data_IF_462474641093
#
_entry.id   IF_462474641093
#
_cell.length_a   1.000
_cell.length_b   1.000
_cell.length_c   1.000
_cell.angle_alpha   90.00
_cell.angle_beta   90.00
_cell.angle_gamma   90.00
#
_symmetry.space_group_name_H-M   'P 1'
#
loop_
_entity.id
_entity.type
_entity.pdbx_description
1 polymer ?
#
# COMPACT_ATOMS: atom_id res chain seq x y z
N UNK A 1 -15.49 29.97 -24.22
CA UNK A 1 -14.33 28.84 -24.14
C UNK A 1 -14.28 28.77 -22.46
N UNK A 2 -15.22 27.56 -22.63
CA UNK A 2 -14.94 26.79 -20.95
C UNK A 2 -13.73 26.43 -20.45
N UNK A 3 -13.60 26.47 -19.20
CA UNK A 3 -12.52 26.52 -18.13
C UNK A 3 -11.56 25.23 -18.81
N UNK A 4 -12.09 24.14 -19.43
CA UNK A 4 -11.32 23.06 -19.70
C UNK A 4 -10.81 22.87 -21.23
N UNK A 5 -11.02 24.00 -21.98
CA UNK A 5 -10.48 24.31 -23.06
C UNK A 5 -8.73 24.53 -22.92
N UNK A 6 -8.47 25.14 -21.61
CA UNK A 6 -7.36 26.03 -21.03
C UNK A 6 -6.48 24.77 -20.70
N UNK A 7 -7.31 23.84 -20.46
CA UNK A 7 -5.92 22.75 -19.31
C UNK A 7 -5.64 21.50 -20.62
N UNK A 8 -3.83 21.47 -20.60
CA UNK A 8 -3.34 20.67 -21.06
C UNK A 8 -3.12 19.56 -20.39
N UNK A 9 -3.56 18.33 -20.80
CA UNK A 9 -2.66 17.07 -20.22
C UNK A 9 -1.46 16.74 -20.68
N UNK A 10 -0.71 16.50 -19.84
CA UNK A 10 0.61 16.03 -20.12
C UNK A 10 0.98 14.93 -19.30
N UNK A 11 1.94 14.48 -19.28
CA UNK A 11 2.96 13.19 -18.61
C UNK A 11 3.51 13.90 -17.41
N UNK A 12 3.74 13.21 -16.07
CA UNK A 12 4.22 14.06 -14.98
C UNK A 12 6.16 13.17 -15.17
N UNK A 13 6.83 13.96 -14.74
CA UNK A 13 8.04 13.62 -14.46
C UNK A 13 8.64 13.24 -12.74
N UNK A 14 9.43 12.61 -12.82
CA UNK A 14 9.41 12.18 -10.96
C UNK A 14 9.61 13.87 -9.77
N UNK A 15 10.06 14.72 -10.53
CA UNK A 15 9.99 15.48 -9.34
C UNK A 15 8.34 16.45 -9.10
N UNK A 16 7.06 16.53 -10.34
CA UNK A 16 5.68 16.39 -10.79
C UNK A 16 5.22 15.32 -9.09
N UNK A 17 5.89 13.94 -9.23
CA UNK A 17 5.19 12.66 -8.21
C UNK A 17 5.61 13.20 -7.35
N UNK A 18 6.82 13.55 -7.16
CA UNK A 18 7.32 14.17 -5.28
C UNK A 18 6.46 15.56 -4.92
N UNK A 19 6.11 16.30 -5.58
CA UNK A 19 5.22 17.30 -5.75
C UNK A 19 4.29 16.94 -5.64
N UNK A 20 3.09 15.85 -5.86
CA UNK A 20 1.70 15.69 -5.69
C UNK A 20 1.80 14.78 -4.34
N UNK A 21 2.86 13.89 -4.15
CA UNK A 21 3.06 13.03 -2.71
C UNK A 21 2.59 14.38 -1.29
N UNK A 22 3.61 15.59 -1.64
CA UNK A 22 3.49 15.81 -0.46
C UNK A 22 2.29 17.24 -0.72
N UNK A 23 1.45 17.48 -1.76
CA UNK A 23 0.16 18.07 -1.40
C UNK A 23 -0.66 17.47 -1.17
N UNK A 24 -0.72 15.65 -1.26
CA UNK A 24 -1.59 14.89 -1.18
C UNK A 24 -1.48 14.68 0.43
N UNK A 25 -0.51 14.88 0.97
CA UNK A 25 -0.38 15.02 2.72
C UNK A 25 -0.30 15.80 3.14
N UNK A 26 -0.07 17.00 2.88
CA UNK A 26 -0.55 18.40 3.29
C UNK A 26 -2.48 18.30 3.50
N UNK A 27 -2.77 18.08 2.31
CA UNK A 27 -3.77 17.54 2.75
C UNK A 27 -4.67 16.94 3.40
N UNK A 28 -4.03 15.89 3.44
CA UNK A 28 -4.47 14.56 4.03
C UNK A 28 -4.17 15.03 5.98
N UNK A 29 -3.21 16.11 6.48
CA UNK A 29 -3.02 16.65 7.54
C UNK A 29 -3.84 17.82 8.23
N UNK A 30 -4.36 18.49 6.83
CA UNK A 30 -5.17 19.69 7.07
C UNK A 30 -6.55 19.06 7.71
N UNK A 31 -7.11 17.73 7.78
CA UNK A 31 -7.94 16.98 7.56
C UNK A 31 -8.11 16.02 9.24
N UNK A 32 -6.92 15.42 9.37
CA UNK A 32 -6.63 14.74 10.25
C UNK A 32 -5.36 15.52 10.84
N UNK A 33 -5.25 15.34 12.05
CA UNK A 33 -3.83 15.86 12.62
C UNK A 33 -2.76 14.71 12.75
N UNK A 34 -1.72 14.89 12.35
CA UNK A 34 -0.03 13.88 12.91
C UNK A 34 -0.75 13.23 14.77
N UNK A 35 -0.53 12.30 14.60
CA UNK A 35 0.02 11.39 16.04
C UNK A 35 1.51 11.24 16.31
N UNK A 36 2.16 11.09 15.30
CA UNK A 36 3.12 11.22 15.28
C UNK A 36 3.94 12.35 14.97
N UNK A 37 4.88 13.04 14.85
CA UNK A 37 5.45 14.25 14.31
C UNK A 37 6.91 14.22 13.29
N UNK A 38 6.46 13.07 12.39
CA UNK A 38 6.76 12.28 11.03
C UNK A 38 6.61 13.11 10.05
N UNK A 39 7.60 13.33 9.10
CA UNK A 39 6.75 14.04 7.73
C UNK A 39 6.86 13.29 6.58
N UNK A 40 7.62 11.56 6.80
CA UNK A 40 7.35 10.67 5.79
C UNK A 40 7.35 9.75 6.54
N UNK A 41 7.31 8.18 5.89
CA UNK A 41 7.14 7.29 6.64
C UNK A 41 8.24 6.58 7.30
N UNK A 42 8.21 6.15 8.79
CA UNK A 42 9.06 5.36 9.60
C UNK A 42 9.48 3.69 9.26
N UNK A 43 10.26 3.87 8.12
CA UNK A 43 10.65 2.14 8.05
C UNK A 43 11.22 1.09 8.70
N UNK A 44 11.04 0.53 9.15
CA UNK A 44 11.24 -0.73 10.39
C UNK A 44 11.70 -2.10 9.33
N UNK A 45 12.73 -2.49 9.88
CA UNK A 45 13.29 -4.21 9.44
C UNK A 45 13.74 -4.87 10.41
N UNK A 46 13.54 -6.50 10.50
CA UNK A 46 13.84 -7.00 11.27
C UNK A 46 14.50 -8.35 10.67
N UNK A 47 15.52 -8.34 11.01
CA UNK A 47 16.27 -9.86 10.17
C UNK A 47 16.80 -10.61 11.36
N UNK A 48 16.82 -12.18 10.49
CA UNK A 48 17.31 -13.17 11.49
C UNK A 48 18.32 -13.55 10.48
N UNK A 49 20.03 -13.62 10.73
CA UNK A 49 21.04 -14.13 10.13
C UNK A 49 21.92 -15.48 10.27
N UNK A 50 22.14 -16.12 9.85
CA UNK A 50 23.07 -17.37 10.09
C UNK A 50 23.94 -17.16 10.86
N UNK A 51 24.89 -18.17 10.77
CA UNK A 51 26.59 -17.67 11.75
C UNK A 51 27.76 -17.72 10.59
N UNK A 52 26.97 -17.89 9.16
CA UNK A 52 27.67 -16.81 8.09
C UNK A 52 27.48 -15.61 8.09
N UNK A 53 26.78 -15.23 8.39
CA UNK A 53 26.16 -13.90 8.17
C UNK A 53 24.87 -13.42 7.11
N UNK A 54 24.39 -14.69 6.29
CA UNK A 54 23.44 -14.91 5.57
C UNK A 54 22.01 -14.44 6.10
N UNK A 55 21.10 -13.51 5.11
CA UNK A 55 19.93 -13.53 5.72
C UNK A 55 19.28 -14.45 5.19
N UNK A 56 18.14 -15.07 6.39
CA UNK A 56 17.44 -16.31 6.25
C UNK A 56 16.46 -16.13 6.41
N UNK A 57 16.34 -14.97 7.37
CA UNK A 57 14.58 -14.61 7.24
C UNK A 57 14.61 -13.19 7.78
N UNK A 58 13.26 -12.46 7.19
CA UNK A 58 13.09 -10.94 7.71
C UNK A 58 11.65 -10.79 7.51
N UNK A 59 11.23 -9.42 7.94
CA UNK A 59 9.84 -8.94 7.99
C UNK A 59 10.27 -7.16 8.23
N UNK A 60 9.85 -6.64 7.11
CA UNK A 60 10.25 -4.94 7.25
C UNK A 60 8.28 -4.56 7.50
N UNK A 61 8.29 -3.30 7.49
CA UNK A 61 6.75 -2.59 7.59
C UNK A 61 7.49 -0.97 7.55
N UNK A 62 6.53 0.19 7.85
CA UNK A 62 6.17 1.23 7.57
C UNK A 62 5.09 2.10 8.93
N UNK A 63 6.06 2.62 9.88
CA UNK A 63 4.46 3.16 10.64
C UNK A 63 4.71 4.70 9.84
N UNK A 64 3.28 4.88 9.92
CA UNK A 64 2.74 6.29 9.94
C UNK A 64 2.20 7.39 10.64
N UNK A 65 2.65 8.72 10.34
CA UNK A 65 2.03 9.62 11.22
C UNK A 65 0.71 9.76 11.88
N UNK A 66 -0.12 9.02 11.22
CA UNK A 66 -1.81 8.77 12.31
C UNK A 66 -1.62 7.35 13.59
N UNK A 67 -0.20 6.82 13.46
CA UNK A 67 0.24 5.85 14.69
C UNK A 67 -0.55 4.21 14.36
N UNK A 68 -0.50 4.29 12.40
CA UNK A 68 -0.56 2.61 12.52
C UNK A 68 0.23 2.12 11.57
N UNK A 69 0.49 1.07 11.62
CA UNK A 69 1.78 0.20 10.61
C UNK A 69 1.30 -0.68 9.93
N UNK A 70 1.91 -0.58 8.18
CA UNK A 70 1.45 -1.20 7.52
C UNK A 70 2.88 -2.31 7.62
N UNK A 71 2.37 -3.49 7.61
CA UNK A 71 3.86 -4.80 7.22
C UNK A 71 3.78 -4.84 5.84
N UNK A 72 4.78 -4.62 4.78
CA UNK A 72 4.79 -4.55 3.63
C UNK A 72 5.48 -6.05 3.11
N UNK A 73 6.81 -6.44 3.77
CA UNK A 73 7.48 -7.85 3.22
C UNK A 73 7.63 -8.95 4.28
N UNK A 74 7.43 -9.90 4.37
CA UNK A 74 7.39 -11.02 5.09
C UNK A 74 8.18 -12.10 4.75
N UNK A 75 9.34 -12.44 4.78
CA UNK A 75 10.78 -13.76 3.90
C UNK A 75 11.34 -14.50 5.08
N UNK A 76 10.85 -15.89 4.60
CA UNK A 76 11.85 -16.71 5.17
C UNK A 76 12.20 -17.65 4.14
N UNK A 77 13.75 -18.11 4.36
CA UNK A 77 14.51 -18.82 3.17
C UNK A 77 13.80 -20.08 3.16
N UNK A 78 13.92 -20.97 2.41
CA UNK A 78 12.83 -22.37 2.35
C UNK A 78 13.53 -23.38 2.99
N UNK A 79 14.77 -23.37 2.92
CA UNK A 79 16.06 -24.39 4.08
C UNK A 79 15.23 -23.86 5.46
N UNK A 80 15.02 -22.72 5.78
CA UNK A 80 14.80 -22.53 7.29
C UNK A 80 13.59 -22.46 7.86
N UNK A 81 12.12 -22.51 6.89
CA UNK A 81 10.74 -22.50 7.24
C UNK A 81 10.33 -23.78 7.93
N UNK A 82 9.56 -23.32 8.76
CA UNK A 82 8.58 -24.16 9.97
C UNK A 82 9.55 -24.20 11.39
N UNK A 83 10.46 -23.29 11.46
CA UNK A 83 11.39 -22.98 12.35
C UNK A 83 10.95 -22.32 13.26
N UNK A 84 10.12 -21.04 13.05
CA UNK A 84 9.50 -20.56 13.76
C UNK A 84 9.78 -19.67 13.10
N UNK A 85 10.97 -18.56 12.37
CA UNK A 85 11.99 -17.85 12.12
C UNK A 85 11.27 -16.59 11.78
N UNK A 86 10.12 -17.36 10.84
CA UNK A 86 9.04 -15.89 10.25
C UNK A 86 8.16 -14.94 11.71
N UNK A 87 8.13 -16.46 12.76
CA UNK A 87 7.10 -15.54 13.56
C UNK A 87 8.00 -15.09 14.55
N UNK A 88 9.32 -15.26 14.91
CA UNK A 88 10.19 -14.08 15.24
C UNK A 88 10.55 -12.70 14.66
N UNK A 89 10.80 -12.92 13.23
CA UNK A 89 10.68 -11.86 12.75
C UNK A 89 9.41 -10.78 12.76
N UNK A 90 8.65 -11.12 12.20
CA UNK A 90 6.94 -10.75 12.66
C UNK A 90 6.88 -10.41 13.68
N UNK A 91 6.73 -10.80 15.03
CA UNK A 91 6.89 -10.26 16.30
C UNK A 91 7.40 -9.32 16.53
N UNK A 92 8.51 -9.17 15.96
CA UNK A 92 9.98 -8.47 16.69
C UNK A 92 9.14 -6.93 15.65
N UNK A 93 8.91 -7.28 14.57
CA UNK A 93 8.30 -5.66 14.01
C UNK A 93 7.03 -5.26 14.91
N UNK A 94 5.95 -6.05 15.28
CA UNK A 94 4.87 -5.82 16.07
C UNK A 94 4.97 -5.21 17.16
N UNK A 95 6.14 -5.77 17.61
CA UNK A 95 7.05 -4.95 19.03
C UNK A 95 7.13 -3.59 19.09
N UNK A 96 7.99 -3.07 17.70
CA UNK A 96 8.01 -1.97 17.58
C UNK A 96 7.04 -1.13 17.55
N UNK A 97 6.09 -1.31 16.59
CA UNK A 97 4.85 -0.88 16.21
C UNK A 97 3.93 -0.47 17.36
N UNK A 98 3.84 -1.33 19.00
CA UNK A 98 3.20 -1.48 20.05
C UNK A 98 4.13 -0.30 20.89
N UNK A 99 5.75 -0.61 20.90
CA UNK A 99 6.50 0.27 21.56
C UNK A 99 6.32 1.82 21.05
N UNK A 100 5.99 1.65 19.85
CA UNK A 100 6.13 3.05 19.14
C UNK A 100 5.01 3.86 19.04
N UNK A 101 3.76 3.23 19.96
CA UNK A 101 2.12 3.61 20.19
C UNK A 101 1.32 3.35 18.81
N UNK A 102 1.85 2.62 18.22
CA UNK A 102 1.07 2.60 17.38
C UNK A 102 -0.34 1.86 17.66
N UNK A 103 -1.66 1.90 17.33
CA UNK A 103 -2.96 1.24 17.64
C UNK A 103 -3.61 0.15 16.74
N UNK A 104 -3.14 0.43 15.71
CA UNK A 104 -2.91 -0.92 14.54
C UNK A 104 -2.14 -1.39 13.37
N UNK A 105 -2.23 -2.48 12.93
CA UNK A 105 -1.09 -3.07 12.26
C UNK A 105 -2.13 -3.65 10.66
N UNK A 106 -1.60 -3.16 10.10
CA UNK A 106 -2.58 -4.05 8.57
C UNK A 106 -1.34 -4.55 7.61
N UNK A 107 -2.26 -5.05 6.56
CA UNK A 107 -1.00 -6.09 5.89
C UNK A 107 -1.80 -6.32 4.63
N UNK A 108 -1.41 -6.40 3.34
CA UNK A 108 -2.04 -7.55 2.09
C UNK A 108 -0.91 -8.62 2.15
N UNK A 109 -1.79 -9.74 1.47
CA UNK A 109 -1.13 -11.12 1.23
C UNK A 109 -2.34 -11.40 0.22
N UNK A 110 -1.89 -12.41 -0.95
CA UNK A 110 -2.09 -13.47 -1.80
C UNK A 110 -2.41 -14.15 -1.05
N UNK A 111 -4.08 -15.36 -1.88
CA UNK A 111 -4.19 -16.74 -1.81
C UNK A 111 -2.66 -17.96 -1.73
N UNK A 112 -2.20 -17.43 -1.88
CA UNK A 112 -0.90 -18.49 -2.40
C UNK A 112 -0.10 -18.36 -1.06
N UNK A 113 0.26 -16.89 -0.70
CA UNK A 113 0.66 -16.64 0.23
C UNK A 113 0.27 -17.11 2.05
N UNK A 114 0.22 -16.74 3.31
CA UNK A 114 0.25 -16.95 4.42
C UNK A 114 -0.94 -16.40 5.60
N UNK A 115 -2.07 -16.02 4.74
CA UNK A 115 -3.48 -15.82 5.09
C UNK A 115 -3.67 -16.36 6.27
N UNK A 116 -3.92 -17.75 5.95
CA UNK A 116 -3.79 -18.74 7.55
C UNK A 116 -2.73 -18.65 8.43
N UNK A 117 -1.61 -17.95 8.64
CA UNK A 117 -0.27 -17.91 9.40
C UNK A 117 -1.44 -16.23 10.23
N UNK A 118 -1.27 -15.07 9.56
CA UNK A 118 -2.15 -14.01 9.81
C UNK A 118 -3.41 -14.00 10.98
N UNK A 119 -4.55 -15.20 10.53
CA UNK A 119 -5.08 -15.46 10.97
C UNK A 119 -5.52 -15.86 12.85
N UNK A 120 -3.97 -16.92 12.28
CA UNK A 120 -3.70 -17.35 14.01
C UNK A 120 -2.94 -16.62 14.72
N UNK A 121 -2.67 -15.36 14.01
CA UNK A 121 -1.58 -14.65 15.04
C UNK A 121 -2.76 -13.33 14.96
N UNK A 122 -4.12 -13.25 15.14
CA UNK A 122 -5.46 -12.59 15.40
C UNK A 122 -6.06 -11.15 14.58
N UNK A 123 -5.29 -11.73 13.47
CA UNK A 123 -5.41 -10.68 12.26
C UNK A 123 -7.03 -11.12 11.64
N UNK A 124 -7.32 -10.19 11.08
CA UNK A 124 -9.25 -10.35 10.41
C UNK A 124 -9.07 -9.65 9.25
N UNK A 125 -9.46 -10.62 8.29
CA UNK A 125 -9.74 -9.58 6.80
C UNK A 125 -10.52 -8.66 6.89
N UNK A 126 -10.49 -7.50 6.23
CA UNK A 126 -11.32 -6.82 5.91
C UNK A 126 -11.66 -6.27 4.56
N UNK A 127 -10.59 -6.54 3.95
CA UNK A 127 -10.97 -6.26 2.50
C UNK A 127 -10.43 -8.03 1.87
N UNK A 128 -10.99 -8.55 0.44
CA UNK A 128 -10.89 -9.23 -0.33
C UNK A 128 -11.75 -8.74 -1.69
N UNK A 129 -10.17 -8.79 -2.87
CA UNK A 129 -10.23 -8.92 -3.93
C UNK A 129 -9.89 -9.94 -4.62
N UNK A 130 -11.42 -10.80 -5.51
CA UNK A 130 -11.55 -11.41 -6.16
C UNK A 130 -10.70 -11.22 -7.70
N UNK A 131 -10.13 -12.51 -8.65
CA UNK A 131 -9.48 -11.83 -9.51
C UNK A 131 -8.31 -11.11 -9.42
N UNK A 132 -7.02 -11.38 -8.49
CA UNK A 132 -6.36 -9.98 -8.14
C UNK A 132 -5.43 -10.44 -7.99
N UNK A 133 -4.16 -10.53 -8.83
CA UNK A 133 -4.77 -10.42 -10.15
C UNK A 133 -5.50 -12.42 -10.58
N UNK A 134 -5.58 -11.96 -11.82
CA UNK A 134 -6.84 -13.31 -12.57
C UNK A 134 -5.91 -14.33 -12.18
N UNK A 135 -7.12 -15.34 -11.47
CA UNK A 135 -6.69 -16.41 -10.95
C UNK A 135 -6.48 -16.54 -9.48
N UNK A 136 -6.12 -15.18 -8.38
CA UNK A 136 -5.90 -15.52 -7.35
C UNK A 136 -6.87 -14.34 -6.66
N UNK A 137 -6.71 -14.55 -5.52
CA UNK A 137 -7.43 -13.59 -4.53
C UNK A 137 -6.75 -12.91 -3.51
N UNK A 138 -6.60 -11.28 -3.32
CA UNK A 138 -6.00 -10.94 -2.52
C UNK A 138 -6.88 -10.28 -1.70
N UNK A 139 -5.90 -10.03 -0.01
CA UNK A 139 -6.44 -10.12 1.36
C UNK A 139 -5.71 -9.04 1.30
N UNK A 140 -6.84 -7.92 2.48
CA UNK A 140 -6.49 -7.53 3.41
C UNK A 140 -6.76 -7.44 4.81
N UNK A 141 -5.55 -7.54 5.66
CA UNK A 141 -5.94 -8.10 7.07
C UNK A 141 -5.42 -7.00 7.54
N UNK A 142 -5.90 -6.87 9.32
CA UNK A 142 -5.75 -5.69 10.01
C UNK A 142 -5.85 -6.41 11.61
N UNK A 143 -4.59 -5.93 12.74
CA UNK A 143 -4.78 -6.51 13.79
C UNK A 143 -4.58 -5.12 14.75
N UNK A 144 -5.70 -5.10 15.58
CA UNK A 144 -5.57 -3.88 16.94
C UNK A 144 -4.77 -3.94 17.62
N UNK A 145 -4.09 -2.93 18.11
CA UNK A 145 -3.00 -3.10 19.27
C UNK A 145 -3.23 -2.51 20.51
N UNK A 146 -4.65 -1.84 20.55
CA UNK A 146 -5.29 -1.10 21.89
C UNK A 146 -6.17 -2.31 22.24
N UNK A 147 -6.12 -3.75 21.66
CA UNK A 147 -6.93 -4.70 22.46
C UNK A 147 -6.28 -5.93 23.09
N UNK A 148 -6.42 -6.38 24.52
CA UNK A 148 -5.84 -7.35 24.43
C UNK A 148 -5.51 -8.45 23.36
N UNK A 149 -4.86 -8.74 22.89
CA UNK A 149 -4.36 -10.14 21.96
C UNK A 149 -3.70 -11.18 22.49
N UNK A 150 -4.94 -12.74 22.79
CA UNK A 150 -4.39 -13.87 23.04
C UNK A 150 -2.85 -14.10 21.95
N UNK A 151 -2.16 -13.41 21.50
CA UNK A 151 -1.43 -13.91 20.38
C UNK A 151 -0.29 -15.14 20.96
N UNK A 152 -0.01 -15.69 20.10
CA UNK A 152 0.88 -17.07 20.26
C UNK A 152 1.90 -16.41 20.62
N UNK A 153 2.57 -16.73 21.80
CA UNK A 153 4.03 -16.53 22.30
C UNK A 153 5.19 -16.59 21.76
N UNK A 154 6.04 -15.92 21.50
CA UNK A 154 7.21 -16.64 21.14
C UNK A 154 7.87 -17.98 21.15
N UNK A 155 8.26 -18.51 20.22
CA UNK A 155 8.76 -19.78 20.83
C UNK A 155 10.37 -19.29 20.71
N UNK A 156 11.18 -19.89 21.32
CA UNK A 156 12.89 -20.09 21.28
C UNK A 156 12.87 -20.67 19.80
N UNK A 157 14.28 -19.54 19.30
CA UNK A 157 14.81 -19.85 18.02
C UNK A 157 16.29 -19.90 18.52
N UNK A 158 17.03 -20.71 17.33
CA UNK A 158 18.35 -21.13 17.91
C UNK A 158 19.33 -19.70 16.79
N UNK A 159 18.46 -18.73 16.65
CA UNK A 159 19.11 -17.29 16.01
C UNK A 159 18.88 -16.25 16.71
N UNK A 160 19.51 -15.06 16.65
CA UNK A 160 19.13 -13.28 16.94
C UNK A 160 18.57 -13.18 15.96
N UNK A 161 17.10 -12.45 16.23
CA UNK A 161 16.43 -11.06 15.64
C UNK A 161 17.52 -10.00 15.59
N UNK A 162 17.72 -8.93 14.57
CA UNK A 162 18.47 -8.14 14.78
C UNK A 162 17.54 -7.03 13.85
N UNK A 163 18.25 -5.44 13.67
CA UNK A 163 17.70 -4.47 13.00
C UNK A 163 18.72 -4.90 11.96
N UNK A 164 17.71 -4.31 10.70
CA UNK A 164 17.94 -4.25 9.33
C UNK A 164 18.09 -3.33 8.92
N UNK A 165 19.36 -2.99 7.72
CA UNK A 165 19.15 -1.78 7.02
C UNK A 165 18.27 -1.57 5.55
N UNK A 166 18.37 -0.22 5.36
CA UNK A 166 17.70 -0.25 3.80
C UNK A 166 17.97 -1.46 2.85
N UNK A 167 19.45 -1.64 2.62
CA UNK A 167 19.76 -2.87 2.02
C UNK A 167 19.17 -4.25 2.20
N UNK A 168 18.86 -3.97 3.66
CA UNK A 168 18.09 -5.13 4.02
C UNK A 168 16.68 -5.71 3.38
N UNK A 169 16.00 -4.36 3.80
CA UNK A 169 15.08 -4.11 2.86
C UNK A 169 14.54 -4.40 1.36
N UNK A 170 15.78 -4.00 0.88
CA UNK A 170 15.30 -4.13 -0.81
C UNK A 170 15.60 -5.92 -0.94
N UNK A 171 16.71 -6.65 -0.04
CA UNK A 171 17.05 -7.76 -0.06
C UNK A 171 15.98 -8.65 0.36
N UNK A 172 15.20 -8.29 1.25
CA UNK A 172 14.35 -9.47 2.14
C UNK A 172 13.09 -9.16 0.67
N UNK A 173 12.60 -7.94 -0.26
CA UNK A 173 11.47 -7.43 -1.01
C UNK A 173 11.99 -8.27 -2.33
N UNK A 174 13.40 -8.26 -2.56
CA UNK A 174 13.56 -8.97 -3.71
C UNK A 174 13.42 -10.65 -3.61
N UNK A 175 13.73 -11.16 -2.52
CA UNK A 175 13.39 -12.56 -2.07
C UNK A 175 12.19 -13.17 -2.30
N UNK A 176 11.35 -12.09 -1.65
CA UNK A 176 10.01 -12.56 -2.15
C UNK A 176 9.22 -12.01 -2.86
N UNK A 177 9.43 -11.12 -3.86
CA UNK A 177 9.38 -11.08 -5.45
C UNK A 177 10.07 -12.72 -6.29
N UNK A 178 10.26 -13.36 -5.42
CA UNK A 178 11.32 -14.48 -6.75
C UNK A 178 10.48 -15.53 -5.95
N UNK A 179 9.52 -15.48 -4.70
CA UNK A 179 8.81 -15.96 -4.52
C UNK A 179 7.16 -16.25 -5.33
N UNK A 180 7.10 -14.77 -5.35
CA UNK A 180 5.95 -14.60 -5.66
C UNK A 180 5.59 -14.63 -7.23
N UNK A 181 6.84 -14.75 -8.03
CA UNK A 181 7.13 -15.13 -9.14
C UNK A 181 6.66 -16.16 -9.97
N UNK A 182 6.91 -17.29 -9.00
CA UNK A 182 6.91 -18.87 -9.06
C UNK A 182 5.03 -19.19 -8.89
N UNK A 183 4.67 -18.06 -8.91
CA UNK A 183 2.95 -18.40 -8.62
C UNK A 183 2.45 -16.95 -9.53
N UNK A 184 2.93 -16.03 -9.91
CA UNK A 184 2.05 -14.78 -10.34
C UNK A 184 2.71 -15.26 -11.77
N UNK A 185 1.89 -14.55 -13.20
CA UNK A 185 2.69 -15.03 -14.35
C UNK A 185 3.20 -13.44 -14.60
N UNK A 186 4.40 -13.00 -14.93
CA UNK A 186 4.37 -11.43 -15.44
C UNK A 186 4.06 -11.47 -16.60
N UNK A 187 3.34 -10.20 -17.17
CA UNK A 187 2.92 -10.63 -18.42
C UNK A 187 4.09 -9.39 -19.06
N UNK A 188 4.42 -8.26 -18.71
CA UNK A 188 5.37 -6.93 -19.03
C UNK A 188 6.05 -6.44 -17.70
N UNK A 189 6.71 -5.35 -18.09
CA UNK A 189 7.16 -4.65 -16.83
C UNK A 189 5.93 -4.36 -16.49
N UNK A 190 6.49 -2.92 -15.15
CA UNK A 190 5.77 -2.23 -14.84
C UNK A 190 5.47 -0.90 -15.60
N UNK A 191 4.26 -0.46 -15.83
CA UNK A 191 3.74 0.69 -16.90
C UNK A 191 3.41 1.99 -15.96
N UNK A 192 4.13 2.66 -15.73
CA UNK A 192 4.06 4.25 -15.13
C UNK A 192 3.16 5.22 -16.63
N UNK A 193 1.66 5.08 -15.75
CA UNK A 193 0.65 6.25 -16.50
C UNK A 193 0.28 7.41 -15.51
N UNK A 194 1.74 8.17 -15.28
CA UNK A 194 1.40 9.54 -14.31
C UNK A 194 1.00 10.76 -15.04
N UNK A 195 -0.02 11.02 -14.70
CA UNK A 195 0.16 12.56 -16.00
C UNK A 195 -0.78 13.97 -14.76
N UNK A 196 -0.49 14.94 -15.41
CA UNK A 196 -1.08 16.24 -15.08
C UNK A 196 -1.64 16.72 -15.68
N UNK A 197 -2.89 17.71 -15.12
CA UNK A 197 -3.25 18.94 -16.30
C UNK A 197 -2.91 20.45 -15.54
N UNK A 198 -2.37 20.57 -16.74
CA UNK A 198 -1.69 22.41 -16.62
C UNK A 198 -2.72 23.46 -17.01
N UNK A 199 -2.82 24.44 -16.78
CA UNK A 199 -3.52 26.15 -16.81
C UNK A 199 -2.63 26.45 -17.93
N UNK A 200 -2.84 27.45 -18.43
CA UNK A 200 -2.32 28.32 -19.26
C UNK A 200 -1.05 28.87 -19.13
N UNK A 201 -0.82 29.09 -17.73
CA UNK A 201 0.29 29.68 -17.24
C UNK A 201 1.74 28.57 -16.86
N UNK A 202 1.33 27.03 -17.04
CA UNK A 202 1.78 26.31 -17.19
C UNK A 202 1.28 25.82 -15.24
N UNK A 203 0.60 26.01 -14.24
CA UNK A 203 0.45 25.76 -12.99
C UNK A 203 -0.11 24.29 -13.21
N UNK A 204 0.53 23.60 -12.45
CA UNK A 204 -0.25 22.11 -12.31
C UNK A 204 -1.61 22.51 -11.43
N UNK A 205 -2.06 22.10 -12.04
CA UNK A 205 -3.97 22.34 -11.42
C UNK A 205 -4.97 21.01 -11.07
N UNK A 206 -4.22 19.50 -11.59
CA UNK A 206 -4.33 18.23 -11.07
C UNK A 206 -3.50 17.40 -11.57
N UNK A 207 -3.14 16.33 -10.67
CA UNK A 207 -2.37 14.88 -11.40
C UNK A 207 -2.89 13.84 -10.33
N UNK A 208 -2.53 13.13 -11.11
CA UNK A 208 -2.72 11.37 -10.80
C UNK A 208 -1.19 10.78 -11.46
N UNK A 209 -1.22 10.16 -9.97
CA UNK A 209 0.18 8.25 -10.10
C UNK A 209 -0.47 7.29 -10.23
N UNK A 210 -0.60 6.86 -11.21
CA UNK A 210 -1.09 5.31 -11.76
C UNK A 210 -0.15 5.19 -12.51
N UNK A 211 -0.56 3.10 -12.52
CA UNK A 211 0.01 2.41 -13.33
C UNK A 211 -0.36 1.28 -13.84
N UNK A 212 -0.29 0.26 -14.47
CA UNK A 212 -0.03 -1.29 -14.47
C UNK A 212 0.77 -2.19 -14.00
N UNK A 213 0.60 -3.06 -13.18
CA UNK A 213 1.58 -4.21 -12.51
C UNK A 213 1.94 -4.63 -13.42
N UNK A 214 3.04 -5.78 -13.93
CA UNK A 214 3.18 -6.80 -14.14
C UNK A 214 2.23 -7.94 -14.71
N UNK A 215 1.13 -8.01 -13.34
CA UNK A 215 0.32 -9.04 -13.54
C UNK A 215 -1.34 -8.33 -14.09
N UNK A 216 -1.36 -7.20 -14.77
CA UNK A 216 -1.84 -6.58 -15.31
C UNK A 216 -3.35 -6.38 -14.11
N UNK A 217 -3.02 -5.57 -13.27
CA UNK A 217 -3.74 -4.55 -12.14
C UNK A 217 -2.82 -3.16 -12.23
N UNK A 218 -4.12 -2.63 -12.77
CA UNK A 218 -4.27 -1.09 -12.58
C UNK A 218 -4.20 -0.64 -10.77
N UNK A 219 -3.26 -0.01 -10.81
CA UNK A 219 -3.39 0.70 -9.80
C UNK A 219 -3.32 2.46 -9.82
N UNK A 220 -3.89 3.43 -8.74
CA UNK A 220 -4.18 4.67 -8.48
C UNK A 220 -3.46 4.33 -7.34
N UNK A 221 -2.35 5.20 -7.23
CA UNK A 221 -1.33 5.55 -5.75
C UNK A 221 -2.19 6.95 -5.01
N UNK A 222 -2.39 7.99 -6.39
CA UNK A 222 -2.40 9.33 -5.67
C UNK A 222 -3.12 9.72 -6.71
N UNK A 223 -4.11 10.62 -6.66
CA UNK A 223 -4.66 11.77 -7.00
C UNK A 223 -5.23 13.17 -6.46
N UNK A 224 -4.77 14.29 -6.90
CA UNK A 224 -5.05 15.57 -6.43
C UNK A 224 -5.48 16.24 -7.78
N UNK A 225 -6.54 17.10 -6.75
CA UNK A 225 -6.92 18.77 -7.48
C UNK A 225 -6.56 19.57 -6.81
N UNK A 226 -5.97 20.47 -7.61
CA UNK A 226 -5.77 21.98 -6.98
C UNK A 226 -7.58 23.28 -6.39
N UNK A 227 -7.31 23.17 -5.36
CA UNK A 227 -8.76 23.41 -4.45
C UNK A 227 -9.40 24.49 -4.89
N UNK A 228 -8.92 25.38 -6.17
CA UNK A 228 -9.69 26.10 -6.73
C UNK A 228 -10.58 25.90 -8.13
N UNK A 229 -10.08 24.26 -8.24
CA UNK A 229 -10.24 23.66 -9.54
C UNK A 229 -11.00 21.84 -9.21
N UNK A 230 -11.67 22.38 -7.78
CA UNK A 230 -12.15 21.26 -7.29
C UNK A 230 -13.78 21.68 -7.78
N UNK A 231 -14.60 20.82 -7.78
CA UNK A 231 -15.72 20.71 -8.38
C UNK A 231 -16.08 20.26 -9.71
N UNK A 232 -15.01 20.21 -10.78
CA UNK A 232 -15.19 20.85 -11.83
C UNK A 232 -15.15 19.49 -12.76
N UNK A 233 -14.80 18.56 -12.46
CA UNK A 233 -14.87 17.35 -13.28
C UNK A 233 -13.24 16.75 -13.44
N UNK A 234 -12.44 17.21 -13.14
CA UNK A 234 -10.90 17.15 -13.23
C UNK A 234 -10.24 15.85 -12.87
N UNK A 235 -10.69 15.50 -11.59
CA UNK A 235 -10.28 14.03 -10.73
C UNK A 235 -11.14 12.89 -11.74
N UNK A 236 -12.05 13.45 -12.24
CA UNK A 236 -12.86 12.23 -13.47
C UNK A 236 -12.16 12.04 -14.40
N UNK A 237 -11.72 13.10 -14.79
CA UNK A 237 -11.11 13.25 -16.23
C UNK A 237 -10.40 12.68 -16.06
N UNK A 238 -8.83 12.86 -15.27
CA UNK A 238 -7.57 12.10 -15.09
C UNK A 238 -7.56 10.41 -14.89
N UNK A 239 -8.93 10.46 -13.40
CA UNK A 239 -9.23 8.84 -13.66
C UNK A 239 -9.21 8.08 -14.96
N UNK A 240 -10.53 8.45 -16.08
CA UNK A 240 -10.89 8.15 -16.91
C UNK A 240 -9.76 7.79 -17.99
N UNK A 241 -8.99 8.99 -18.08
CA UNK A 241 -8.17 8.62 -18.68
C UNK A 241 -7.08 7.33 -18.36
N UNK A 242 -6.98 6.78 -17.30
CA UNK A 242 -5.73 6.26 -16.80
C UNK A 242 -6.83 4.85 -17.08
N UNK A 243 -8.20 4.58 -16.42
CA UNK A 243 -8.80 3.39 -16.37
C UNK A 243 -9.05 2.98 -18.26
N UNK A 244 -9.14 4.14 -19.48
CA UNK A 244 -8.44 3.41 -20.89
C UNK A 244 -7.19 3.31 -20.68
N UNK A 245 -6.42 4.12 -20.48
CA UNK A 245 -5.08 3.36 -20.50
C UNK A 245 -3.99 1.89 -19.90
N UNK A 246 -5.00 2.11 -18.88
CA UNK A 246 -4.97 0.89 -18.28
C UNK A 246 -5.24 -0.46 -19.19
N UNK A 247 -6.89 -0.28 -19.55
CA UNK A 247 -7.32 -1.12 -20.33
C UNK A 247 -6.48 -1.75 -21.81
N UNK A 248 -6.10 -0.37 -22.27
CA UNK A 248 -5.30 -0.80 -23.50
C UNK A 248 -4.13 -1.60 -23.21
N UNK A 249 -3.62 -1.13 -21.95
CA UNK A 249 -2.37 -2.30 -21.80
C UNK A 249 -2.65 -3.83 -21.03
N UNK A 250 -3.35 -3.91 -21.07
CA UNK A 250 -4.55 -5.34 -20.75
C UNK A 250 -4.59 -5.60 -19.06
N UNK A 251 -4.72 -4.27 -18.08
CA UNK A 251 -5.38 -4.18 -17.20
C UNK A 251 -7.17 -4.77 -17.54
N UNK A 252 -7.34 -5.58 -16.29
CA UNK A 252 -8.94 -6.52 -16.04
C UNK A 252 -9.41 -5.75 -15.06
N UNK A 253 -8.93 -5.23 -13.97
CA UNK A 253 -8.82 -4.55 -12.89
C UNK A 253 -8.32 -3.27 -12.50
N UNK A 254 -8.73 -2.31 -11.71
CA UNK A 254 -8.08 -1.25 -11.45
C UNK A 254 -8.42 -0.99 -9.79
N UNK A 255 -7.56 -1.00 -8.68
CA UNK A 255 -7.53 -0.93 -7.28
C UNK A 255 -6.75 0.69 -6.64
N UNK A 256 -7.54 1.02 -5.81
CA UNK A 256 -6.77 1.97 -5.04
C UNK A 256 -6.85 1.52 -3.81
N UNK A 257 -5.85 2.08 -3.00
CA UNK A 257 -5.95 2.16 -1.65
C UNK A 257 -5.63 3.49 -0.99
N UNK A 258 -5.96 3.46 0.59
CA UNK A 258 -5.72 4.81 1.23
C UNK A 258 -6.75 5.58 0.97
N UNK A 259 -7.97 4.99 0.32
CA UNK A 259 -9.17 6.02 0.20
C UNK A 259 -9.82 6.30 1.69
N UNK A 260 -10.07 7.65 2.18
CA UNK A 260 -10.68 7.80 3.13
C UNK A 260 -12.06 8.48 3.65
N UNK A 261 -13.01 8.54 4.47
CA UNK A 261 -14.00 8.90 4.69
C UNK A 261 -14.35 10.14 3.45
N UNK A 262 -13.44 11.10 3.64
CA UNK A 262 -13.53 12.65 2.85
C UNK A 262 -13.57 12.30 1.34
N UNK A 263 -12.99 11.55 0.58
CA UNK A 263 -12.81 11.10 -0.48
C UNK A 263 -13.45 9.62 -0.81
N UNK A 264 -14.19 8.92 -0.44
CA UNK A 264 -14.69 7.63 -0.84
C UNK A 264 -15.92 8.06 -1.80
N UNK A 265 -16.87 9.07 -2.10
CA UNK A 265 -18.03 9.33 -2.56
C UNK A 265 -17.34 10.02 -4.36
N UNK A 266 -16.20 10.14 -3.97
CA UNK A 266 -15.44 10.42 -5.26
C UNK A 266 -15.52 9.31 -6.39
N UNK A 267 -14.71 8.05 -5.71
CA UNK A 267 -14.95 7.17 -6.51
C UNK A 267 -16.08 6.18 -6.48
N UNK A 268 -16.63 6.24 -5.47
CA UNK A 268 -18.25 6.20 -5.58
C UNK A 268 -18.49 6.19 -6.95
N UNK A 269 -18.86 7.47 -7.18
CA UNK A 269 -19.09 8.56 -8.36
C UNK A 269 -18.60 8.12 -9.95
N UNK A 270 -17.30 7.93 -9.65
CA UNK A 270 -16.44 6.86 -10.87
C UNK A 270 -16.89 5.79 -10.54
N UNK A 271 -17.51 4.76 -10.74
CA UNK A 271 -18.48 3.69 -10.39
C UNK A 271 -17.51 2.60 -9.98
N UNK A 272 -16.41 3.18 -8.63
CA UNK A 272 -15.66 1.81 -7.94
C UNK A 272 -16.48 1.63 -6.90
N UNK A 273 -16.11 0.49 -6.63
CA UNK A 273 -16.51 -0.44 -5.64
C UNK A 273 -15.58 -0.68 -4.40
N UNK A 274 -16.10 -0.76 -3.04
CA UNK A 274 -15.67 -0.62 -1.95
C UNK A 274 -15.16 -2.41 -1.74
N UNK A 275 -13.97 -3.02 -1.69
CA UNK A 275 -13.69 -4.04 -1.11
C UNK A 275 -13.82 -4.36 0.52
N UNK A 276 -13.01 -3.35 0.57
CA UNK A 276 -13.50 -3.28 2.49
C UNK A 276 -13.05 -2.06 2.81
N UNK A 277 -13.47 -1.91 4.37
CA UNK A 277 -13.42 -0.94 5.50
C UNK A 277 -12.69 -1.40 6.78
N UNK A 278 -11.48 -0.25 7.01
CA UNK A 278 -10.50 -0.80 8.24
C UNK A 278 -11.26 0.53 8.71
N UNK A 279 -11.99 0.15 9.43
CA UNK A 279 -12.83 1.67 10.77
C UNK A 279 -11.87 2.03 11.52
N UNK A 280 -12.14 3.12 12.21
CA UNK A 280 -11.43 3.74 13.13
C UNK A 280 -9.93 4.04 12.70
N UNK A 281 -9.25 4.28 11.50
CA UNK A 281 -8.25 4.44 11.06
C UNK A 281 -8.19 5.33 9.74
N UNK A 282 -7.42 6.88 10.00
CA UNK A 282 -6.85 7.11 11.00
C UNK A 282 -7.31 7.95 12.19
N UNK A 283 -7.51 7.97 13.11
CA UNK A 283 -8.23 8.64 14.27
C UNK A 283 -9.81 9.26 14.37
N UNK A 284 -10.15 7.68 14.63
CA UNK A 284 -11.82 7.83 14.48
C UNK A 284 -12.65 7.94 12.60
N UNK A 285 -11.57 7.89 12.06
CA UNK A 285 -12.16 8.14 10.65
C UNK A 285 -11.88 6.31 10.12
N UNK A 286 -12.39 6.07 8.45
CA UNK A 286 -12.20 5.30 7.74
C UNK A 286 -11.40 4.91 6.73
N UNK A 287 -10.49 4.30 6.59
CA UNK A 287 -9.76 4.15 5.37
C UNK A 287 -10.32 2.61 4.31
N UNK A 288 -10.25 3.14 2.98
CA UNK A 288 -11.64 2.34 1.78
C UNK A 288 -10.32 1.74 0.84
N UNK A 289 -10.00 0.05 0.84
CA UNK A 289 -9.65 -0.37 -0.25
C UNK A 289 -10.85 -0.15 -1.19
N UNK A 290 -11.06 0.35 -2.30
CA UNK A 290 -11.70 0.35 -3.84
C UNK A 290 -11.14 -0.75 -4.92
N UNK A 291 -11.78 -1.32 -5.75
CA UNK A 291 -11.87 -1.20 -7.14
C UNK A 291 -12.54 -1.27 -8.08
N UNK A 292 -12.29 -1.48 -9.27
CA UNK A 292 -13.16 -1.43 -10.42
C UNK A 292 -12.86 -2.31 -11.57
N UNK A 293 -13.25 -2.86 -12.06
CA UNK A 293 -13.04 -4.33 -12.99
C UNK A 293 -13.39 -3.19 -14.68
N UNK A 294 -12.49 -3.20 -15.15
CA UNK A 294 -12.11 -3.34 -16.59
C UNK A 294 -12.78 -3.66 -17.78
#
# INVERSE_FOLDING_TARGET
MTMMEKLRLRRSARKDSLRLENLVYQYYFSLVPKVFDIDEEVTVCKKIIDKDGNIIAGCTGYIYSWAGMYIDDMWVDEKYRRQGLGSAAFQAVEKVAEERGCHVIWLGTWDFQAKPYYLKHGYTVFSTLYECPVGHEDYELYKRLDKEHTGRKPQPIGFEVVDGSEEDVDYICEQLDGYNKKHLNDKHDYIKINRKLVNKDGKVVAAIMAGVTEVDVGWIWKLWVDEEYRGQGLGTLLVKHFEKKAKEKGATKIISEEIFDWNIDFFKKNNYSVAGELKDFPNGRSMYYVYKDL
#
